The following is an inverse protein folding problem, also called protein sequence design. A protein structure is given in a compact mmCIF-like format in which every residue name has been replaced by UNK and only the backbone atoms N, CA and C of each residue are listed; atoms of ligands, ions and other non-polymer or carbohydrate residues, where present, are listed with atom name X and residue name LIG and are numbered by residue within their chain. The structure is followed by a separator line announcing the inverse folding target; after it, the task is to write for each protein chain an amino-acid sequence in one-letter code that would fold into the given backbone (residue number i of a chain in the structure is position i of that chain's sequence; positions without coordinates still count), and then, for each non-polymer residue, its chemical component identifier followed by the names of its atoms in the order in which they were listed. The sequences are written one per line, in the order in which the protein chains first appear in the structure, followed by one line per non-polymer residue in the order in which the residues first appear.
data_IF_861558129717
#
_entry.id   IF_861558129717
#
_cell.length_a   1.000
_cell.length_b   1.000
_cell.length_c   1.000
_cell.angle_alpha   90.00
_cell.angle_beta   90.00
_cell.angle_gamma   90.00
#
_symmetry.space_group_name_H-M   'P 1'
#
loop_
_entity.id
_entity.type
_entity.pdbx_description
1 polymer ?
#
# COMPACT_ATOMS: atom_id res chain seq x y z
N UNK A 1 13.20 -1.76 -24.33
CA UNK A 1 12.13 -1.46 -25.19
C UNK A 1 11.90 -0.50 -25.06
N UNK A 2 11.91 0.57 -25.71
CA UNK A 2 12.40 2.00 -26.05
C UNK A 2 11.20 2.55 -26.83
N UNK A 3 10.32 2.34 -27.15
CA UNK A 3 9.07 2.97 -27.82
C UNK A 3 9.37 4.76 -28.14
N UNK A 4 9.78 4.96 -29.10
CA UNK A 4 9.29 6.28 -29.39
C UNK A 4 8.02 7.33 -29.40
N UNK A 5 8.02 7.54 -27.87
CA UNK A 5 7.34 8.44 -27.30
C UNK A 5 7.14 9.91 -28.57
N UNK A 6 6.33 9.87 -29.17
CA UNK A 6 6.40 11.36 -30.25
C UNK A 6 5.50 12.36 -29.17
N UNK A 7 5.90 12.81 -27.83
CA UNK A 7 5.22 13.91 -27.61
C UNK A 7 4.74 14.58 -28.29
N UNK A 8 3.72 14.57 -28.82
CA UNK A 8 2.93 15.58 -29.51
C UNK A 8 2.90 16.98 -28.53
N UNK A 9 3.30 17.50 -27.98
CA UNK A 9 2.85 19.01 -27.47
C UNK A 9 1.68 19.75 -28.15
N UNK A 10 0.33 19.73 -27.78
CA UNK A 10 -0.73 20.43 -28.07
C UNK A 10 -0.67 21.22 -27.22
N UNK A 11 -0.51 22.18 -27.92
CA UNK A 11 -0.79 23.56 -27.21
C UNK A 11 -1.67 24.33 -27.65
N UNK A 12 -2.88 24.36 -27.34
CA UNK A 12 -3.93 25.07 -27.07
C UNK A 12 -4.94 24.83 -26.03
N UNK A 13 -5.08 26.27 -25.37
CA UNK A 13 -6.12 26.78 -23.96
C UNK A 13 -7.68 25.85 -24.15
N UNK A 14 -7.76 25.20 -25.59
CA UNK A 14 -9.61 24.99 -25.07
C UNK A 14 -9.47 23.48 -25.01
N UNK A 15 -10.92 23.47 -24.50
CA UNK A 15 -10.54 21.79 -24.33
C UNK A 15 -11.01 20.82 -24.62
N UNK A 16 -9.26 20.27 -23.92
CA UNK A 16 -9.38 18.72 -24.67
C UNK A 16 -9.79 17.66 -24.89
N UNK A 17 -10.19 17.94 -26.16
CA UNK A 17 -10.68 16.35 -26.95
C UNK A 17 -9.69 15.57 -27.10
N UNK A 18 -9.88 14.55 -25.79
CA UNK A 18 -8.94 13.60 -25.61
C UNK A 18 -9.08 12.43 -27.29
N UNK A 19 -8.02 12.44 -27.90
CA UNK A 19 -7.69 11.39 -29.13
C UNK A 19 -8.16 10.75 -28.77
N UNK A 20 -9.13 10.26 -29.52
CA UNK A 20 -9.59 8.46 -29.58
C UNK A 20 -8.56 7.70 -29.59
N UNK A 21 -8.48 7.10 -28.78
CA UNK A 21 -7.30 5.82 -28.71
C UNK A 21 -7.38 5.24 -30.00
N UNK A 22 -6.42 4.54 -30.85
CA UNK A 22 -6.54 4.04 -31.89
C UNK A 22 -6.64 2.55 -31.63
N UNK A 23 -8.00 1.79 -31.71
CA UNK A 23 -7.98 0.30 -31.54
C UNK A 23 -7.16 -0.79 -31.56
N UNK A 24 -6.49 -1.10 -30.76
CA UNK A 24 -5.60 -2.39 -30.59
C UNK A 24 -4.32 -2.32 -29.66
N UNK A 25 -3.63 -0.77 -29.46
CA UNK A 25 -2.59 -0.74 -28.44
C UNK A 25 -2.38 -0.48 -27.23
N UNK A 26 -1.82 -1.89 -26.14
CA UNK A 26 -2.35 -1.14 -24.62
C UNK A 26 -1.26 -0.33 -24.23
N UNK A 27 -2.01 0.83 -23.64
CA UNK A 27 -0.85 1.77 -22.99
C UNK A 27 -0.76 1.73 -21.57
N UNK A 28 -1.06 0.80 -20.99
CA UNK A 28 -1.09 0.75 -19.48
C UNK A 28 0.12 -0.26 -18.89
N UNK A 29 0.82 0.39 -18.08
CA UNK A 29 2.55 -0.46 -17.55
C UNK A 29 1.66 -1.65 -17.41
N UNK A 30 2.69 -2.18 -17.16
CA UNK A 30 2.62 -3.65 -16.66
C UNK A 30 3.58 -4.06 -14.87
N UNK A 31 2.74 -4.40 -14.58
CA UNK A 31 3.40 -4.93 -12.81
C UNK A 31 4.13 -6.57 -12.88
N UNK A 32 5.19 -6.31 -12.26
CA UNK A 32 6.23 -7.71 -12.19
C UNK A 32 6.38 -8.04 -13.47
N UNK A 33 7.05 -7.45 -14.07
CA UNK A 33 7.43 -7.83 -15.87
C UNK A 33 6.64 -8.72 -16.53
N UNK A 34 4.99 -8.73 -16.07
CA UNK A 34 3.79 -9.81 -17.03
C UNK A 34 3.12 -9.60 -16.27
N UNK A 35 2.86 -9.74 -15.31
CA UNK A 35 2.04 -11.55 -14.33
C UNK A 35 0.57 -10.35 -13.74
N UNK A 36 0.97 -8.99 -13.34
CA UNK A 36 -0.74 -8.14 -13.13
C UNK A 36 -0.76 -6.82 -13.84
N UNK A 37 -2.12 -6.73 -14.03
CA UNK A 37 -2.55 -5.52 -13.83
C UNK A 37 -2.51 -4.50 -12.46
N UNK A 38 -1.83 -3.19 -13.13
CA UNK A 38 -1.49 -2.25 -12.01
C UNK A 38 -2.41 -1.77 -10.25
N UNK A 39 -3.93 -1.79 -10.75
CA UNK A 39 -5.09 -1.65 -10.38
C UNK A 39 -5.14 -3.23 -9.60
N UNK A 40 -5.42 -4.53 -9.71
CA UNK A 40 -5.50 -5.33 -9.19
C UNK A 40 -4.14 -5.76 -8.10
N UNK A 41 -3.09 -5.41 -8.57
CA UNK A 41 -1.99 -5.53 -7.48
C UNK A 41 -1.81 -4.93 -6.31
N UNK A 42 -2.51 -3.24 -7.12
CA UNK A 42 -2.81 -2.71 -5.47
C UNK A 42 -3.64 -3.34 -4.92
N UNK A 43 -4.50 -3.74 -5.56
CA UNK A 43 -5.89 -4.43 -4.80
C UNK A 43 -5.29 -5.41 -3.54
N UNK A 44 -4.59 -6.27 -4.23
CA UNK A 44 -4.28 -7.42 -3.51
C UNK A 44 -2.72 -7.23 -2.68
N UNK A 45 -2.06 -6.05 -2.45
CA UNK A 45 -0.66 -6.09 -1.55
C UNK A 45 -1.64 -5.26 -0.60
N UNK A 46 -2.74 -4.22 -0.52
CA UNK A 46 -3.65 -3.81 0.51
C UNK A 46 -4.24 -5.00 0.76
N UNK A 47 -4.62 -5.92 0.69
CA UNK A 47 -5.50 -6.75 0.85
C UNK A 47 -4.36 -7.71 2.47
N UNK A 48 -3.33 -7.89 1.16
CA UNK A 48 -2.12 -8.60 2.12
C UNK A 48 -1.55 -8.18 3.44
N UNK A 49 -1.29 -6.51 3.16
CA UNK A 49 -0.65 -6.07 4.35
C UNK A 49 -1.61 -5.51 5.32
N UNK A 50 -3.26 -5.50 5.13
CA UNK A 50 -4.29 -4.95 5.93
C UNK A 50 -4.41 -6.20 6.98
N UNK A 51 -4.40 -7.82 5.91
CA UNK A 51 -4.18 -8.93 6.60
C UNK A 51 -3.50 -9.39 8.18
N UNK A 52 -1.97 -9.04 7.77
CA UNK A 52 -0.77 -8.71 8.33
C UNK A 52 -0.99 -7.72 9.82
N UNK A 53 -1.21 -6.44 8.98
CA UNK A 53 -1.58 -5.59 10.03
C UNK A 53 -2.75 -6.06 11.35
N UNK A 54 -4.10 -6.99 11.14
CA UNK A 54 -4.94 -6.88 11.47
C UNK A 54 -3.70 -8.97 12.62
N UNK A 55 -3.45 -9.10 11.91
CA UNK A 55 -2.54 -10.63 12.69
C UNK A 55 -1.58 -9.19 13.80
N UNK A 56 -0.87 -8.68 13.22
CA UNK A 56 0.15 -7.48 14.48
C UNK A 56 -0.41 -7.84 15.56
N UNK A 57 -1.88 -6.59 15.25
CA UNK A 57 -2.71 -6.08 16.29
C UNK A 57 -3.23 -7.12 17.24
N UNK A 58 -3.52 -8.69 16.41
CA UNK A 58 -4.15 -9.41 17.79
C UNK A 58 -2.93 -10.17 18.35
N UNK A 59 -1.78 -9.95 17.94
CA UNK A 59 -0.39 -10.41 18.36
C UNK A 59 0.13 -9.33 19.96
N UNK A 60 -0.43 -8.44 19.30
CA UNK A 60 -0.02 -7.16 20.12
C UNK A 60 -0.86 -7.55 21.50
N UNK A 61 -2.19 -7.18 21.32
CA UNK A 61 -3.16 -7.72 22.35
C UNK A 61 -3.05 -9.08 23.19
N UNK A 62 -2.39 -10.30 22.22
CA UNK A 62 -2.12 -11.46 22.93
C UNK A 62 -0.47 -11.05 24.09
N UNK A 63 0.11 -10.62 23.27
CA UNK A 63 1.44 -10.29 24.38
C UNK A 63 1.37 -9.48 25.62
N UNK A 64 0.33 -8.81 25.32
CA UNK A 64 -0.35 -7.54 26.55
C UNK A 64 -1.06 -8.82 27.77
N UNK A 65 -2.12 -9.77 27.23
CA UNK A 65 -2.64 -10.92 27.80
C UNK A 65 -1.39 -11.60 29.05
N UNK A 66 -0.47 -12.31 27.77
CA UNK A 66 0.32 -12.87 28.30
C UNK A 66 1.62 -12.12 29.62
N UNK A 67 1.71 -10.84 28.72
CA UNK A 67 2.98 -10.55 29.91
C UNK A 67 1.70 -10.05 31.41
N UNK A 68 0.46 -9.31 31.37
CA UNK A 68 -0.24 -9.27 32.71
C UNK A 68 -0.10 -10.33 33.71
N UNK A 69 -0.78 -11.95 32.77
CA UNK A 69 -1.21 -13.21 33.94
C UNK A 69 0.28 -13.30 34.17
N UNK A 70 1.39 -13.22 33.68
CA UNK A 70 2.63 -13.33 34.03
C UNK A 70 3.19 -12.41 35.10
N UNK A 71 2.74 -11.05 35.33
CA UNK A 71 3.05 -10.00 35.96
C UNK A 71 2.19 -10.50 37.71
N UNK A 72 0.80 -11.46 37.86
CA UNK A 72 0.34 -11.82 38.80
C UNK A 72 0.26 -12.61 38.98
N UNK A 73 1.66 -13.51 38.93
CA UNK A 73 2.22 -15.16 39.65
C UNK A 73 3.30 -15.02 39.98
N UNK A 74 3.94 -13.45 39.36
CA UNK A 74 5.77 -13.55 40.19
C UNK A 74 5.97 -13.15 41.10
N UNK A 75 6.03 -13.88 42.28
CA UNK A 75 6.59 -13.74 43.67
C UNK A 75 7.76 -13.03 43.71
N UNK A 76 8.52 -12.85 43.09
CA UNK A 76 9.76 -12.06 43.04
C UNK A 76 9.31 -10.05 42.28
N UNK A 77 9.57 -8.88 43.15
CA UNK A 77 9.44 -8.30 42.99
C UNK A 77 10.13 -7.70 42.05
N UNK A 78 11.38 -7.74 41.33
CA UNK A 78 12.24 -7.44 40.60
C UNK A 78 11.70 -7.88 39.14
N UNK A 79 11.02 -8.93 38.87
CA UNK A 79 10.37 -9.17 37.37
C UNK A 79 9.27 -8.19 37.37
N UNK A 80 8.57 -7.96 38.24
CA UNK A 80 7.34 -7.17 38.21
C UNK A 80 7.56 -5.32 37.21
N UNK A 81 8.97 -5.18 37.94
CA UNK A 81 9.18 -4.08 37.63
C UNK A 81 10.40 -4.03 36.04
N UNK A 82 10.57 -5.13 35.65
CA UNK A 82 10.98 -5.25 33.90
C UNK A 82 9.75 -5.46 33.36
N UNK A 83 9.00 -6.04 33.75
CA UNK A 83 7.43 -6.31 33.00
C UNK A 83 6.61 -5.26 33.04
N UNK A 84 6.71 -3.91 33.56
CA UNK A 84 6.19 -2.62 33.87
C UNK A 84 7.11 -1.79 33.10
N UNK A 85 7.95 -1.96 32.82
CA UNK A 85 8.71 -1.24 31.92
C UNK A 85 8.42 -1.26 30.33
N UNK A 86 7.94 -2.86 29.93
CA UNK A 86 7.21 -3.22 28.47
C UNK A 86 6.11 -2.59 28.46
N UNK A 87 5.41 -2.40 29.95
CA UNK A 87 4.03 -2.30 29.71
C UNK A 87 4.06 -0.01 29.56
N UNK A 88 4.62 0.27 30.27
CA UNK A 88 4.90 1.56 30.00
C UNK A 88 5.51 2.53 28.32
N UNK A 89 6.50 1.26 27.75
CA UNK A 89 6.51 1.79 26.43
C UNK A 89 4.97 1.93 26.03
N UNK A 90 5.47 2.54 25.00
CA UNK A 90 4.26 3.46 24.27
C UNK A 90 3.23 2.65 22.91
N UNK A 91 3.00 1.66 23.70
CA UNK A 91 1.97 0.40 23.26
C UNK A 91 0.76 1.09 22.71
N UNK A 92 0.32 1.90 23.24
CA UNK A 92 -1.10 2.80 22.84
C UNK A 92 -0.62 3.47 21.45
N UNK A 93 0.53 4.31 21.43
CA UNK A 93 0.93 4.73 20.21
C UNK A 93 1.20 3.65 19.12
N UNK A 94 1.93 2.62 19.67
CA UNK A 94 1.88 1.41 18.37
C UNK A 94 0.58 0.88 17.68
N UNK A 95 -0.51 0.90 18.98
CA UNK A 95 -1.68 0.41 18.78
C UNK A 95 -2.23 1.49 17.50
N UNK A 96 -2.23 2.75 17.99
CA UNK A 96 -2.78 4.02 17.09
C UNK A 96 -2.24 3.98 15.56
N UNK A 97 -0.39 3.71 15.68
CA UNK A 97 0.09 3.26 14.27
C UNK A 97 -0.44 2.67 13.46
N UNK A 98 -0.78 1.28 14.20
CA UNK A 98 -1.50 -0.02 13.41
C UNK A 98 -2.84 0.10 12.94
N UNK A 99 -3.61 1.75 13.64
CA UNK A 99 -5.03 1.56 13.43
C UNK A 99 -5.04 2.59 12.08
N UNK A 100 -4.32 3.41 12.39
CA UNK A 100 -3.75 4.77 10.65
C UNK A 100 -3.69 3.92 9.86
N UNK A 101 -2.65 3.01 10.00
CA UNK A 101 -1.90 2.02 8.73
C UNK A 101 -2.96 1.49 8.05
N UNK A 102 -3.56 0.75 8.82
CA UNK A 102 -4.83 -0.13 8.21
C UNK A 102 -5.88 0.44 7.97
N UNK A 103 -6.68 1.69 8.41
CA UNK A 103 -7.20 2.90 7.73
C UNK A 103 -6.65 2.94 6.28
N UNK A 104 -5.55 3.35 6.15
CA UNK A 104 -4.83 3.61 4.76
C UNK A 104 -4.91 3.20 3.56
N UNK A 105 -4.88 1.46 4.26
CA UNK A 105 -4.56 0.44 3.19
C UNK A 105 -6.31 -0.02 2.49
N UNK A 106 -6.99 0.82 3.79
CA UNK A 106 -8.85 0.62 3.43
C UNK A 106 -9.03 1.64 1.98
N UNK A 107 -8.32 2.96 2.42
CA UNK A 107 -8.41 4.30 1.50
C UNK A 107 -7.82 3.66 0.05
N UNK A 108 -6.60 3.30 0.25
CA UNK A 108 -6.34 2.74 -1.01
C UNK A 108 -6.40 1.48 -1.93
N UNK A 109 -7.08 0.71 -1.25
CA UNK A 109 -8.98 -0.60 -1.93
C UNK A 109 -9.64 0.65 -2.35
N UNK A 110 -10.38 1.56 -1.42
CA UNK A 110 -11.34 2.29 -1.88
C UNK A 110 -10.79 2.98 -2.93
N UNK A 111 -9.47 3.45 -3.44
CA UNK A 111 -9.19 4.40 -4.53
C UNK A 111 -9.07 3.40 -5.23
N UNK A 112 -8.21 2.47 -5.88
CA UNK A 112 -7.81 1.22 -6.70
C UNK A 112 -9.75 1.09 -7.82
N UNK A 113 -10.36 0.73 -6.75
CA UNK A 113 -12.05 0.73 -7.10
C UNK A 113 -12.61 1.58 -7.89
N UNK A 114 -12.39 2.92 -7.18
CA UNK A 114 -13.26 3.92 -7.99
C UNK A 114 -11.95 4.98 -8.37
N UNK A 115 -11.06 4.62 -9.35
CA UNK A 115 -10.22 5.15 -9.87
C UNK A 115 -9.98 6.62 -9.22
N UNK A 116 -9.70 6.65 -8.76
CA UNK A 116 -9.38 8.06 -7.46
C UNK A 116 -8.50 8.27 -6.90
N UNK A 117 -7.51 9.34 -7.82
CA UNK A 117 -6.44 9.47 -7.25
C UNK A 117 -6.19 9.48 -6.47
N UNK A 118 -6.49 10.86 -5.42
CA UNK A 118 -6.10 10.57 -4.02
C UNK A 118 -5.91 9.83 -2.88
N UNK A 119 -6.99 9.45 -3.45
CA UNK A 119 -7.20 8.38 -2.11
C UNK A 119 -5.78 7.14 -2.54
N UNK A 120 -5.51 6.66 -3.54
CA UNK A 120 -3.84 6.11 -3.80
C UNK A 120 -2.91 6.93 -3.21
N UNK A 121 -2.93 7.86 -3.67
CA UNK A 121 -1.89 8.70 -3.19
C UNK A 121 -1.70 8.83 -1.22
N UNK A 122 -2.91 8.58 -0.85
CA UNK A 122 -2.81 8.38 0.47
C UNK A 122 -2.39 7.28 0.92
N UNK A 123 -2.71 6.24 0.65
CA UNK A 123 -2.27 4.93 1.02
C UNK A 123 -0.48 4.46 0.39
N UNK A 124 0.37 5.06 -0.48
CA UNK A 124 1.29 5.21 -1.39
C UNK A 124 2.02 6.68 0.15
N UNK A 125 1.99 7.41 0.15
CA UNK A 125 2.50 8.19 1.61
C UNK A 125 2.32 7.54 2.73
N UNK A 126 1.36 6.97 2.98
CA UNK A 126 1.80 5.77 3.77
C UNK A 126 3.05 4.32 4.11
N UNK A 127 3.18 4.44 2.48
CA UNK A 127 3.68 3.15 2.20
C UNK A 127 5.25 3.48 2.21
N UNK A 128 5.85 5.20 2.16
CA UNK A 128 6.73 5.88 2.20
C UNK A 128 7.02 5.94 3.80
N UNK A 129 6.46 6.32 4.40
CA UNK A 129 6.20 6.56 6.14
C UNK A 129 6.73 5.09 6.63
N UNK A 130 5.71 4.02 6.40
CA UNK A 130 6.15 3.02 6.82
C UNK A 130 8.01 2.73 6.21
N UNK A 131 8.21 3.03 5.33
CA UNK A 131 9.50 2.71 4.72
C UNK A 131 11.28 3.29 5.54
N UNK A 132 10.45 4.30 5.80
CA UNK A 132 11.23 5.71 7.06
C UNK A 132 11.03 4.92 8.19
N UNK A 133 10.36 4.08 8.89
CA UNK A 133 10.74 3.98 9.81
C UNK A 133 11.22 2.01 9.50
N UNK A 134 11.48 1.72 9.10
CA UNK A 134 11.75 0.41 8.53
C UNK A 134 13.62 0.66 7.94
N UNK A 135 13.96 1.95 7.43
CA UNK A 135 15.20 2.49 7.04
C UNK A 135 15.84 2.79 8.43
N UNK A 136 14.92 3.68 9.88
CA UNK A 136 15.61 4.02 11.03
C UNK A 136 15.97 2.58 11.95
N UNK A 137 14.83 1.54 11.70
CA UNK A 137 15.03 0.51 12.28
C UNK A 137 15.95 -0.30 11.70
N UNK A 138 16.99 0.04 10.61
CA UNK A 138 17.47 -1.21 9.98
C UNK A 138 17.34 -2.21 9.61
N UNK A 139 16.03 -2.32 8.87
CA UNK A 139 15.15 -3.34 8.60
C UNK A 139 15.15 -3.98 7.51
N UNK A 140 16.37 -4.05 7.04
CA UNK A 140 16.49 -4.55 5.53
C UNK A 140 15.30 -5.25 4.51
N UNK A 141 14.73 -6.13 5.21
CA UNK A 141 13.74 -7.20 4.70
C UNK A 141 12.82 -6.29 4.76
N UNK A 142 12.22 -5.37 5.68
CA UNK A 142 10.55 -4.71 5.49
C UNK A 142 11.10 -3.84 4.80
N UNK A 143 12.27 -3.04 4.27
CA UNK A 143 12.31 -2.11 3.42
C UNK A 143 12.25 -2.43 1.53
N UNK A 144 12.48 -4.03 1.77
CA UNK A 144 12.95 -4.24 0.62
C UNK A 144 11.00 -5.24 0.06
N UNK A 145 10.39 -5.12 0.90
CA UNK A 145 8.69 -5.76 0.92
C UNK A 145 7.95 -4.69 0.71
N UNK A 146 8.03 -3.34 1.72
CA UNK A 146 7.90 -2.06 1.80
C UNK A 146 8.15 -1.11 0.51
N UNK A 147 9.05 -1.44 -0.66
CA UNK A 147 9.27 -0.66 -1.29
C UNK A 147 8.93 -1.42 -2.70
N UNK A 148 8.24 -3.02 -2.60
CA UNK A 148 8.02 -3.65 -3.60
C UNK A 148 6.30 -3.31 -3.73
N UNK A 149 5.91 -3.04 -2.29
CA UNK A 149 4.79 -2.93 -2.66
C UNK A 149 3.88 -1.50 -2.75
N UNK A 150 5.15 -0.23 -2.53
CA UNK A 150 4.90 0.49 -2.48
C UNK A 150 4.69 1.13 -4.77
N UNK A 151 5.47 -0.13 -5.00
CA UNK A 151 5.59 0.16 -6.47
C UNK A 151 4.33 0.42 -7.23
N UNK A 152 3.51 -0.46 -7.10
CA UNK A 152 2.21 -0.58 -7.86
C UNK A 152 1.15 0.88 -7.08
N UNK A 153 1.26 1.47 -6.15
CA UNK A 153 0.43 2.33 -6.05
C UNK A 153 1.33 3.73 -6.84
N UNK A 154 2.46 4.14 -6.82
CA UNK A 154 3.10 4.67 -7.79
C UNK A 154 2.33 4.92 -9.42
N UNK A 155 2.97 3.83 -10.12
CA UNK A 155 2.27 3.48 -11.32
C UNK A 155 0.37 3.59 -11.09
N UNK A 156 0.00 3.12 -10.44
CA UNK A 156 -1.42 3.50 -10.85
C UNK A 156 -1.97 5.00 -10.51
N UNK A 157 -1.55 5.65 -9.52
CA UNK A 157 -1.49 7.45 -9.28
C UNK A 157 -1.18 7.84 -10.47
N UNK A 158 0.19 7.35 -11.71
CA UNK A 158 0.50 7.91 -12.70
C UNK A 158 -0.56 7.28 -13.79
N UNK A 159 -0.99 6.29 -13.96
CA UNK A 159 -2.09 5.97 -14.96
C UNK A 159 -3.26 6.43 -14.90
N UNK A 160 -4.08 6.59 -13.23
CA UNK A 160 -4.79 7.32 -13.58
C UNK A 160 -5.17 8.82 -13.41
N UNK A 161 -4.22 9.45 -13.20
CA UNK A 161 -3.86 10.60 -13.87
C UNK A 161 -3.56 11.45 -15.12
N UNK A 162 -2.78 10.57 -15.88
CA UNK A 162 -2.81 10.30 -17.09
C UNK A 162 -4.02 10.29 -17.85
N UNK A 163 -5.00 10.01 -17.31
CA UNK A 163 -6.27 9.28 -18.06
C UNK A 163 -5.80 8.16 -18.96
N UNK A 164 -4.80 6.83 -18.90
CA UNK A 164 -4.83 5.96 -19.24
C UNK A 164 -5.75 4.99 -18.46
N UNK A 165 -5.90 4.99 -17.37
CA UNK A 165 -6.52 4.06 -16.68
C UNK A 165 -7.81 4.85 -16.22
N UNK A 166 -9.09 4.79 -17.22
CA UNK A 166 -10.49 5.36 -16.29
C UNK A 166 -11.43 3.95 -16.57
N UNK A 167 -12.70 4.37 -16.08
CA UNK A 167 -13.44 3.59 -15.93
C UNK A 167 -13.81 2.88 -16.84
N UNK A 168 -14.13 3.80 -18.00
CA UNK A 168 -14.69 3.46 -19.87
C UNK A 168 -13.49 2.82 -20.67
N UNK A 169 -12.35 2.91 -20.45
CA UNK A 169 -11.05 2.49 -20.72
C UNK A 169 -10.80 1.15 -20.14
N UNK A 170 -10.82 0.57 -19.07
CA UNK A 170 -10.29 -0.75 -18.16
C UNK A 170 -10.96 -1.82 -18.95
N UNK A 171 -11.71 -1.60 -19.65
CA UNK A 171 -12.41 -3.11 -20.19
C UNK A 171 -11.38 -3.48 -21.50
N UNK A 172 -10.12 -2.28 -21.67
CA UNK A 172 -9.34 -2.52 -23.17
C UNK A 172 -8.00 -3.22 -22.21
N UNK A 173 -7.72 -2.25 -21.27
CA UNK A 173 -6.45 -2.18 -20.27
C UNK A 173 -6.32 -3.42 -19.64
N UNK A 174 -7.35 -4.08 -19.37
CA UNK A 174 -7.67 -5.33 -18.76
C UNK A 174 -6.69 -6.55 -18.74
N UNK A 175 -5.63 -6.42 -18.44
CA UNK A 175 -4.72 -7.51 -18.19
C UNK A 175 -5.56 -9.31 -18.03
N UNK A 176 -5.79 -10.17 -18.18
CA UNK A 176 -5.53 -11.65 -17.50
C UNK A 176 -4.69 -11.46 -16.94
N UNK A 177 -4.14 -11.73 -14.99
CA UNK A 177 -3.36 -12.12 -14.61
C UNK A 177 -2.86 -13.57 -14.99
N UNK A 178 -1.56 -13.89 -14.71
CA UNK A 178 -1.12 -15.24 -14.94
C UNK A 178 -1.40 -16.19 -14.29
N UNK A 179 -2.91 -16.00 -13.61
CA UNK A 179 -3.46 -16.73 -12.20
C UNK A 179 -4.84 -16.51 -12.51
N UNK A 180 -5.49 -17.03 -13.48
CA UNK A 180 -6.79 -17.66 -14.25
C UNK A 180 -6.53 -18.83 -14.35
#
# INVERSE_FOLDING_TARGET
MSDNYEATKVATGEATINAIPTPGVKRGHVCCGGCCDVRRATIIVNIIMLCITLLGLLGVAAAKGVASQAAENADDDETITSLQALSDAPVGVLVAVLLVQSACYVCGIFGAIKYNSPLVLVAFVCYCVTFAFDLFGANIVGMIITACFAYPHFFLHQEIRNGVMTPENYINEQQSCCCV
#
